data_IF_940377282143
#
_entry.id   IF_940377282143
#
_cell.length_a   1.000
_cell.length_b   1.000
_cell.length_c   1.000
_cell.angle_alpha   90.00
_cell.angle_beta   90.00
_cell.angle_gamma   90.00
#
_symmetry.space_group_name_H-M   'P 1'
#
loop_
_entity.id
_entity.type
_entity.pdbx_description
1 polymer ?
#
# COMPACT_ATOMS: atom_id res chain seq x y z
N UNK A 1 17.44 18.37 -11.82
CA UNK A 1 16.05 17.90 -12.58
C UNK A 1 15.27 18.28 -12.01
N UNK A 2 14.09 19.57 -12.59
CA UNK A 2 13.00 19.57 -11.95
C UNK A 2 11.60 18.61 -12.58
N UNK A 3 11.23 17.27 -11.77
CA UNK A 3 10.20 16.57 -12.37
C UNK A 3 9.12 17.93 -12.52
N UNK A 4 9.04 17.20 -14.05
CA UNK A 4 8.16 18.13 -14.71
C UNK A 4 6.80 17.93 -14.29
N UNK A 5 6.31 18.64 -13.24
CA UNK A 5 5.04 18.04 -12.54
C UNK A 5 4.00 18.32 -14.46
N UNK A 6 3.99 16.59 -14.42
CA UNK A 6 3.04 16.62 -15.43
C UNK A 6 1.17 16.76 -15.07
N UNK A 7 1.20 17.87 -15.60
CA UNK A 7 -0.40 18.37 -15.50
C UNK A 7 -1.33 17.51 -15.93
N UNK A 8 -1.88 16.26 -14.98
CA UNK A 8 -3.03 15.29 -15.87
C UNK A 8 -4.21 16.55 -15.92
N UNK A 9 -4.88 16.26 -17.03
CA UNK A 9 -5.93 17.04 -17.12
C UNK A 9 -7.04 16.62 -16.30
N UNK A 10 -7.70 18.15 -16.42
CA UNK A 10 -8.75 18.26 -15.48
C UNK A 10 -10.28 16.80 -15.01
N UNK A 11 -10.48 16.30 -16.44
CA UNK A 11 -11.26 15.54 -16.77
C UNK A 11 -10.80 14.29 -16.23
N UNK A 12 -9.24 14.16 -16.76
CA UNK A 12 -9.26 12.54 -16.47
C UNK A 12 -8.81 12.67 -14.45
N UNK A 13 -8.55 13.84 -14.17
CA UNK A 13 -8.51 13.93 -12.29
C UNK A 13 -9.59 13.41 -11.68
N UNK A 14 -10.91 14.23 -12.41
CA UNK A 14 -12.10 13.61 -11.87
C UNK A 14 -12.26 12.04 -12.55
N UNK A 15 -11.94 11.60 -13.10
CA UNK A 15 -11.80 9.85 -13.27
C UNK A 15 -11.76 9.54 -12.07
N UNK A 16 -10.27 9.37 -12.17
CA UNK A 16 -9.73 9.20 -11.74
C UNK A 16 -9.91 9.01 -9.72
N UNK A 17 -10.13 10.32 -9.51
CA UNK A 17 -10.90 11.07 -7.70
C UNK A 17 -12.05 9.79 -7.96
N UNK A 18 -12.82 9.68 -8.93
CA UNK A 18 -14.20 8.80 -8.97
C UNK A 18 -13.97 7.21 -9.15
N UNK A 19 -12.25 6.62 -9.44
CA UNK A 19 -12.04 5.00 -9.63
C UNK A 19 -11.08 4.91 -7.95
N UNK A 20 -10.76 5.64 -7.40
CA UNK A 20 -10.56 5.81 -6.24
C UNK A 20 -11.55 5.19 -5.23
N UNK A 21 -12.29 6.16 -5.31
CA UNK A 21 -13.41 5.72 -4.18
C UNK A 21 -13.97 4.32 -4.47
N UNK A 22 -14.16 3.86 -5.91
CA UNK A 22 -14.71 2.83 -6.25
C UNK A 22 -14.12 1.57 -5.70
N UNK A 23 -12.56 1.46 -6.21
CA UNK A 23 -11.71 1.00 -5.39
C UNK A 23 -11.49 0.89 -4.00
N UNK A 24 -11.75 1.77 -3.12
CA UNK A 24 -11.09 1.73 -1.86
C UNK A 24 -12.66 1.17 -1.30
N UNK A 25 -13.80 1.37 -2.29
CA UNK A 25 -15.02 0.42 -1.66
C UNK A 25 -14.93 -0.83 -2.34
N UNK A 26 -14.84 -1.66 -3.13
CA UNK A 26 -14.28 -2.74 -3.86
C UNK A 26 -13.23 -3.20 -2.41
N UNK A 27 -12.60 -3.22 -2.59
CA UNK A 27 -10.99 -3.78 -1.32
C UNK A 27 -12.05 -3.53 0.08
N UNK A 28 -12.75 -2.14 0.53
CA UNK A 28 -12.79 -2.39 1.75
C UNK A 28 -14.40 -3.50 2.49
N UNK A 29 -14.95 -3.40 0.80
CA UNK A 29 -15.94 -5.15 1.35
C UNK A 29 -15.38 -6.21 1.03
N UNK A 30 -14.32 -6.30 0.09
CA UNK A 30 -13.44 -7.73 0.21
C UNK A 30 -12.61 -8.41 1.44
N UNK A 31 -12.58 -7.17 2.57
CA UNK A 31 -11.80 -7.06 3.54
C UNK A 31 -12.71 -7.38 4.61
N UNK A 32 -14.13 -7.04 4.43
CA UNK A 32 -15.70 -7.27 5.58
C UNK A 32 -15.40 -5.66 6.42
N UNK A 33 -14.71 -4.75 5.89
CA UNK A 33 -14.78 -3.38 6.36
C UNK A 33 -15.34 -2.55 5.84
N UNK A 34 -15.63 -1.14 6.69
CA UNK A 34 -16.30 -0.08 6.08
C UNK A 34 -15.38 1.04 5.82
N UNK A 35 -15.93 1.27 3.83
CA UNK A 35 -15.24 2.11 3.14
C UNK A 35 -14.20 2.97 3.82
N UNK A 36 -13.61 3.26 3.51
CA UNK A 36 -12.70 5.08 4.37
C UNK A 36 -13.26 6.34 3.39
N UNK A 37 -13.69 6.74 3.71
CA UNK A 37 -14.02 8.49 2.96
C UNK A 37 -12.63 9.27 2.09
N UNK A 38 -12.88 9.30 0.88
CA UNK A 38 -11.86 10.36 -0.04
C UNK A 38 -11.93 11.57 0.54
N UNK A 39 -11.22 12.04 1.07
CA UNK A 39 -11.54 13.47 1.50
C UNK A 39 -10.57 14.60 -0.14
N UNK A 40 -11.33 15.55 0.06
CA UNK A 40 -10.98 16.09 -1.05
C UNK A 40 -9.13 17.06 -0.50
N UNK A 41 -8.50 16.67 0.53
CA UNK A 41 -7.50 17.01 1.24
C UNK A 41 -6.38 16.04 0.76
N UNK A 42 -6.99 14.75 0.61
CA UNK A 42 -6.00 13.41 0.23
C UNK A 42 -5.93 13.53 -1.42
N UNK A 43 -7.19 13.89 -2.07
CA UNK A 43 -6.98 14.15 -3.81
C UNK A 43 -5.98 15.05 -3.87
N UNK A 44 -6.13 16.35 -3.40
CA UNK A 44 -5.19 17.50 -3.52
C UNK A 44 -3.32 17.51 -3.22
N UNK A 45 -3.58 16.22 -2.06
CA UNK A 45 -2.11 15.62 -1.84
C UNK A 45 -1.37 14.93 -2.43
N UNK A 46 -2.66 13.92 -2.87
CA UNK A 46 -1.99 13.27 -4.27
C UNK A 46 -1.88 13.83 -5.27
N UNK A 47 -2.20 14.55 -6.10
CA UNK A 47 -2.34 16.23 -7.26
C UNK A 47 -0.93 16.90 -7.64
N UNK A 48 -0.49 17.27 -5.99
CA UNK A 48 0.66 18.03 -5.86
C UNK A 48 1.78 17.11 -5.85
N UNK A 49 2.05 15.72 -5.37
CA UNK A 49 2.89 14.92 -5.77
C UNK A 49 3.29 14.04 -6.68
N UNK A 50 2.19 14.06 -7.64
CA UNK A 50 2.39 13.08 -8.68
C UNK A 50 1.11 12.02 -8.04
N UNK A 51 0.20 12.35 -9.08
CA UNK A 51 -1.24 11.42 -8.92
C UNK A 51 -0.37 10.05 -9.90
N UNK A 52 -1.08 8.73 -8.77
CA UNK A 52 -0.69 7.53 -9.32
C UNK A 52 -0.62 7.70 -10.90
N UNK A 53 0.02 6.93 -11.91
CA UNK A 53 0.69 7.16 -13.02
C UNK A 53 -0.24 6.00 -13.83
N UNK A 54 -0.76 4.82 -13.06
CA UNK A 54 -1.32 3.42 -13.69
C UNK A 54 -2.10 3.05 -12.54
N UNK A 55 -2.82 1.87 -13.35
CA UNK A 55 -4.15 1.24 -12.19
C UNK A 55 -3.36 0.72 -11.50
N UNK A 56 -2.48 -0.15 -11.43
CA UNK A 56 -1.36 -0.67 -10.61
C UNK A 56 -0.91 0.31 -8.99
N UNK A 57 -1.08 1.40 -9.63
CA UNK A 57 -0.55 2.26 -8.56
C UNK A 57 -1.72 2.58 -7.83
N UNK A 58 -2.47 3.08 -8.05
CA UNK A 58 -3.73 3.10 -7.60
C UNK A 58 -4.41 2.78 -6.59
N UNK A 59 -4.38 0.89 -7.17
CA UNK A 59 -4.48 0.20 -6.59
C UNK A 59 -3.63 -0.15 -5.14
N UNK A 60 -2.38 -0.30 -5.45
CA UNK A 60 -1.30 0.13 -4.69
C UNK A 60 -1.48 0.79 -3.27
N UNK A 61 -2.14 2.29 -3.72
CA UNK A 61 -2.50 3.01 -3.04
C UNK A 61 -3.77 2.86 -2.31
N UNK A 62 -4.65 2.35 -2.42
CA UNK A 62 -5.91 2.26 -2.05
C UNK A 62 -5.71 1.29 -0.74
N UNK A 63 -4.81 -0.03 -1.45
CA UNK A 63 -4.57 -0.94 -0.49
C UNK A 63 -3.83 -0.31 1.27
N UNK A 64 -2.96 0.52 0.71
CA UNK A 64 -2.18 1.38 1.57
C UNK A 64 -3.59 2.17 2.54
N UNK A 65 -4.01 2.96 1.87
CA UNK A 65 -5.15 3.67 2.21
C UNK A 65 -6.10 2.81 3.62
N UNK A 66 -6.44 1.35 3.31
CA UNK A 66 -7.49 0.68 4.16
C UNK A 66 -6.43 0.07 5.18
N UNK A 67 -5.55 -0.01 4.59
CA UNK A 67 -4.06 -0.47 6.12
C UNK A 67 -4.23 0.61 6.94
N UNK A 68 -3.74 1.53 6.34
CA UNK A 68 -3.49 2.23 7.42
C UNK A 68 -4.99 2.84 8.35
N UNK A 69 -5.75 3.31 7.47
CA UNK A 69 -7.21 3.31 8.70
C UNK A 69 -7.37 5.09 9.06
N UNK A 70 -6.49 5.78 8.42
CA UNK A 70 -6.25 7.02 8.82
C UNK A 70 -5.78 7.59 7.68
N UNK A 71 -6.52 8.83 6.80
CA UNK A 71 -5.76 9.64 6.19
C UNK A 71 -4.68 10.64 6.54
N UNK A 72 -4.48 10.92 8.02
CA UNK A 72 -3.64 11.60 8.04
C UNK A 72 -2.30 10.93 8.18
N UNK A 73 -1.88 9.57 8.89
CA UNK A 73 -0.90 8.52 8.54
C UNK A 73 -0.51 8.33 7.17
N UNK A 74 -1.53 7.99 6.03
CA UNK A 74 -1.41 8.03 4.87
C UNK A 74 -0.75 9.31 3.88
N UNK A 75 -1.12 10.61 4.46
CA UNK A 75 -0.55 12.36 4.43
C UNK A 75 0.68 12.34 4.43
N UNK A 76 1.28 11.38 6.03
CA UNK A 76 2.61 11.48 6.40
C UNK A 76 3.76 10.98 5.93
N UNK A 77 2.91 9.91 4.89
CA UNK A 77 4.07 8.48 4.46
C UNK A 77 3.95 9.38 2.40
N UNK A 78 3.10 9.77 2.12
CA UNK A 78 3.35 10.72 1.51
C UNK A 78 4.13 11.99 2.01
N UNK A 79 4.39 12.98 1.07
CA UNK A 79 5.54 13.82 2.46
C UNK A 79 6.39 13.16 2.28
N UNK A 80 6.55 12.22 3.47
CA UNK A 80 8.37 11.53 3.62
C UNK A 80 8.79 10.81 2.36
N UNK A 81 8.84 10.44 1.18
CA UNK A 81 8.82 9.94 -0.33
C UNK A 81 8.61 8.26 -0.27
N UNK A 82 8.79 8.09 -1.36
CA UNK A 82 8.69 6.52 -1.90
C UNK A 82 9.31 5.68 -0.65
N UNK A 83 8.55 5.07 0.16
CA UNK A 83 9.28 4.03 1.68
C UNK A 83 9.52 2.83 0.82
N UNK A 84 10.50 2.75 0.31
CA UNK A 84 10.70 1.01 -0.84
C UNK A 84 10.25 0.55 0.47
N UNK A 85 9.25 0.12 0.53
CA UNK A 85 8.55 -1.17 1.19
C UNK A 85 8.89 -2.82 0.16
N UNK A 86 9.78 -2.99 -0.17
CA UNK A 86 10.21 -4.00 -0.90
C UNK A 86 9.47 -5.51 0.07
N UNK A 87 8.26 -5.23 0.45
CA UNK A 87 8.24 -6.65 0.37
C UNK A 87 8.17 -7.57 -0.75
N UNK A 88 9.12 -8.15 -1.19
CA UNK A 88 9.37 -8.97 -1.51
C UNK A 88 8.47 -10.37 -0.85
N UNK A 89 7.20 -10.66 -1.56
CA UNK A 89 6.77 -11.70 -1.91
C UNK A 89 8.22 -12.70 -2.38
N UNK A 90 8.74 -13.23 -1.35
CA UNK A 90 9.59 -14.46 -1.15
C UNK A 90 9.00 -15.21 -2.15
N UNK A 91 8.45 -15.99 -3.40
CA UNK A 91 8.03 -16.95 -4.04
C UNK A 91 8.47 -18.23 -3.46
N UNK A 92 8.66 -18.79 -2.56
CA UNK A 92 8.89 -20.47 -2.25
C UNK A 92 8.58 -21.06 -3.99
N UNK A 93 9.62 -21.58 -4.44
CA UNK A 93 10.05 -22.05 -5.48
C UNK A 93 9.46 -23.75 -5.35
N UNK A 94 8.45 -24.41 -5.43
CA UNK A 94 8.92 -25.84 -5.63
C UNK A 94 9.02 -26.78 -4.76
N UNK A 95 7.85 -27.69 -4.19
CA UNK A 95 8.27 -29.06 -3.49
C UNK A 95 8.33 -29.64 -5.23
N UNK A 96 9.20 -30.80 -4.83
CA UNK A 96 8.58 -31.95 -5.11
C UNK A 96 9.90 -33.12 -3.30
N UNK A 97 8.66 -33.91 -3.09
CA UNK A 97 8.55 -34.76 -2.38
C UNK A 97 9.71 -35.68 -2.18
N UNK A 98 10.83 -35.86 -1.12
CA UNK A 98 10.61 -37.60 -1.04
C UNK A 98 10.85 -37.27 0.82
N UNK A 99 10.03 -38.28 1.21
CA UNK A 99 10.17 -38.86 2.50
C UNK A 99 11.22 -39.12 3.47
N UNK A 100 11.38 -39.85 4.53
CA UNK A 100 11.35 -38.86 5.83
C UNK A 100 12.33 -39.19 6.84
N UNK A 101 12.76 -38.21 7.46
CA UNK A 101 13.49 -38.96 9.27
C UNK A 101 13.86 -37.88 9.81
N UNK A 102 12.90 -38.43 11.34
CA UNK A 102 12.66 -37.43 12.63
C UNK A 102 14.13 -37.48 13.20
N UNK A 103 14.21 -36.00 13.58
CA UNK A 103 14.77 -35.96 15.48
C UNK A 103 14.12 -34.61 16.21
N UNK A 104 14.01 -35.13 17.00
CA UNK A 104 13.65 -33.70 17.79
C UNK A 104 14.83 -32.70 17.79
N UNK A 105 14.48 -31.55 17.89
CA UNK A 105 15.53 -30.54 18.70
C UNK A 105 14.43 -29.05 19.21
N UNK A 106 14.08 -28.85 20.64
CA UNK A 106 13.95 -27.93 21.17
C UNK A 106 14.74 -26.78 21.21
N UNK A 107 14.27 -25.79 20.86
CA UNK A 107 14.75 -24.22 21.09
C UNK A 107 13.93 -22.93 20.27
N UNK A 108 13.28 -22.77 20.96
CA UNK A 108 12.68 -21.21 21.28
C UNK A 108 13.54 -19.92 20.56
N UNK A 109 13.23 -18.70 19.38
CA UNK A 109 14.04 -18.03 19.95
C UNK A 109 13.25 -16.71 19.45
N UNK A 110 13.47 -16.14 20.69
CA UNK A 110 12.68 -14.66 20.66
C UNK A 110 13.31 -14.06 19.96
N UNK A 111 12.20 -13.16 19.41
CA UNK A 111 12.25 -12.10 18.75
C UNK A 111 12.90 -10.61 19.79
N UNK A 112 13.97 -10.47 19.14
CA UNK A 112 14.36 -9.22 20.30
C UNK A 112 14.05 -7.86 19.44
N UNK A 113 13.61 -7.44 20.23
CA UNK A 113 13.01 -5.44 19.85
C UNK A 113 14.43 -5.06 20.67
N UNK A 114 15.04 -4.02 19.72
CA UNK A 114 15.78 -3.50 20.65
C UNK A 114 15.35 -1.95 20.31
N UNK A 115 15.32 -1.33 22.09
CA UNK A 115 14.68 0.38 22.34
C UNK A 115 15.55 1.03 22.07
N UNK A 116 15.53 2.01 21.29
CA UNK A 116 16.22 3.44 21.32
C UNK A 116 16.27 4.20 22.26
N UNK A 117 17.14 4.65 22.85
CA UNK A 117 16.96 5.42 23.93
C UNK A 117 16.61 6.96 23.13
#
# INVERSE_FOLDING_TARGET
MPREANIVPFEMRKGMAHMLGEIIALLAMKQRRAPLPVSPALLKSLWLRGFPENWGELESFARRFLFLGDERMLLAELRRGPVLTACQTENSPGRPGIAPERTESKGGQECQCIPTN
#
